data_IF_769665962666
#
_entry.id   IF_769665962666
#
_cell.length_a   1.000
_cell.length_b   1.000
_cell.length_c   1.000
_cell.angle_alpha   90.00
_cell.angle_beta   90.00
_cell.angle_gamma   90.00
#
_symmetry.space_group_name_H-M   'P 1'
#
loop_
_entity.id
_entity.type
_entity.pdbx_description
1 polymer ?
#
# COMPACT_ATOMS: atom_id res chain seq x y z
N UNK A 1 20.20 47.31 40.07
CA UNK A 1 19.00 46.26 39.62
C UNK A 1 18.59 46.18 38.04
N UNK A 2 19.10 45.46 36.93
CA UNK A 2 18.96 45.17 35.74
C UNK A 2 18.98 43.87 35.37
N UNK A 3 17.65 43.20 35.16
CA UNK A 3 17.30 42.26 34.88
C UNK A 3 17.46 41.84 33.56
N UNK A 4 18.84 41.03 32.96
CA UNK A 4 18.85 40.63 31.88
C UNK A 4 17.56 39.40 31.26
N UNK A 5 16.91 39.39 30.32
CA UNK A 5 15.81 38.55 29.81
C UNK A 5 16.78 37.88 28.51
N UNK A 6 16.95 36.34 29.37
CA UNK A 6 17.80 35.71 28.29
C UNK A 6 16.67 35.25 27.11
N UNK A 7 16.25 35.41 25.95
CA UNK A 7 15.12 34.85 25.23
C UNK A 7 16.08 33.92 24.70
N UNK A 8 15.55 32.71 24.79
CA UNK A 8 15.89 31.27 24.25
C UNK A 8 15.56 31.20 22.93
N UNK A 9 16.58 31.30 22.21
CA UNK A 9 16.33 30.98 20.66
C UNK A 9 16.45 29.45 20.85
N UNK A 10 15.30 28.74 19.81
CA UNK A 10 14.67 27.38 20.11
C UNK A 10 15.45 27.32 19.12
N UNK A 11 16.37 27.23 18.49
CA UNK A 11 17.32 26.16 17.23
C UNK A 11 16.85 25.57 16.35
N UNK A 12 15.97 25.56 15.38
CA UNK A 12 15.51 24.68 14.60
C UNK A 12 16.84 24.09 13.88
N UNK A 13 17.20 22.69 14.22
CA UNK A 13 18.27 21.93 13.17
C UNK A 13 17.13 21.88 12.15
N UNK A 14 17.51 22.40 10.97
CA UNK A 14 17.32 21.77 9.42
C UNK A 14 17.58 20.78 8.99
N UNK A 15 17.47 19.87 10.01
CA UNK A 15 18.27 18.36 9.20
C UNK A 15 18.33 18.17 7.50
N UNK A 16 18.99 18.05 7.29
CA UNK A 16 18.96 18.55 5.40
C UNK A 16 17.89 16.89 5.12
N UNK A 17 16.62 16.94 4.05
CA UNK A 17 15.92 16.14 3.83
C UNK A 17 16.37 15.15 2.94
N UNK A 18 16.45 14.08 3.34
CA UNK A 18 16.87 12.92 2.84
C UNK A 18 15.80 12.38 2.08
N UNK A 19 15.80 12.00 0.94
CA UNK A 19 14.99 11.75 -0.16
C UNK A 19 14.26 10.35 0.04
N UNK A 20 13.64 10.41 1.29
CA UNK A 20 13.07 8.61 2.09
C UNK A 20 11.37 9.76 2.50
N UNK A 21 11.52 10.78 2.54
CA UNK A 21 9.71 11.24 2.79
C UNK A 21 8.85 11.22 1.65
N UNK A 22 8.67 10.43 1.06
CA UNK A 22 8.04 9.89 -0.14
C UNK A 22 6.56 9.30 0.59
N UNK A 23 5.77 9.55 1.41
CA UNK A 23 4.64 8.68 1.97
C UNK A 23 4.60 8.65 3.20
N UNK A 24 5.11 9.37 4.52
CA UNK A 24 4.95 9.93 5.53
C UNK A 24 3.72 11.06 5.59
N UNK A 25 2.69 11.10 6.72
CA UNK A 25 2.02 11.89 6.97
C UNK A 25 1.92 12.29 8.42
N UNK A 26 1.88 13.78 9.26
CA UNK A 26 2.31 14.36 10.07
C UNK A 26 0.76 14.95 10.53
N UNK A 27 -0.11 14.70 11.53
CA UNK A 27 -0.93 15.50 11.98
C UNK A 27 -0.76 16.21 13.29
N UNK A 28 -1.50 17.46 13.37
CA UNK A 28 -1.33 18.04 14.73
C UNK A 28 -2.77 18.55 15.34
N UNK A 29 -3.31 19.09 16.29
CA UNK A 29 -4.49 19.64 16.62
C UNK A 29 -5.08 19.45 18.20
N UNK A 30 -5.98 19.88 18.53
CA UNK A 30 -6.85 19.71 19.53
C UNK A 30 -7.90 18.65 20.22
N UNK A 31 -7.88 18.45 21.14
CA UNK A 31 -9.38 17.69 21.45
C UNK A 31 -9.99 18.62 22.74
N UNK A 32 -11.37 18.55 22.25
CA UNK A 32 -12.45 19.55 23.12
C UNK A 32 -13.60 19.51 23.41
N UNK A 33 -13.91 19.79 24.05
CA UNK A 33 -15.61 19.42 24.41
C UNK A 33 -16.72 20.46 23.59
N UNK A 34 -17.85 20.29 23.56
CA UNK A 34 -18.45 20.95 22.42
C UNK A 34 -18.47 22.34 23.00
N UNK A 35 -18.08 22.81 24.25
CA UNK A 35 -18.10 24.45 24.19
C UNK A 35 -16.63 25.26 23.83
N UNK A 36 -15.84 23.79 23.59
CA UNK A 36 -14.32 24.16 22.44
C UNK A 36 -13.57 24.47 23.62
N UNK A 37 -13.66 24.01 25.38
CA UNK A 37 -12.92 23.44 26.25
C UNK A 37 -11.97 22.83 26.01
N UNK A 38 -10.52 22.86 26.60
CA UNK A 38 -9.87 21.90 26.27
C UNK A 38 -10.18 20.39 27.15
N UNK A 39 -10.50 18.87 26.39
CA UNK A 39 -10.24 17.50 26.99
C UNK A 39 -8.84 17.44 27.56
N UNK A 40 -8.67 17.88 28.95
CA UNK A 40 -7.20 16.72 29.46
C UNK A 40 -7.62 14.90 29.56
N UNK A 41 -6.42 14.29 29.60
CA UNK A 41 -6.15 12.68 29.44
C UNK A 41 -6.84 12.20 28.22
N UNK A 42 -7.67 12.78 27.24
CA UNK A 42 -7.98 12.19 26.26
C UNK A 42 -6.71 11.27 25.70
N UNK A 43 -6.87 10.13 24.59
CA UNK A 43 -6.01 9.26 23.95
C UNK A 43 -6.90 9.64 22.79
N UNK A 44 -5.87 9.55 21.63
CA UNK A 44 -5.80 9.26 20.30
C UNK A 44 -5.41 7.96 19.53
N UNK A 45 -6.28 6.64 19.38
CA UNK A 45 -5.80 5.53 18.73
C UNK A 45 -6.02 6.13 17.36
N UNK A 46 -5.13 5.20 16.80
CA UNK A 46 -4.58 5.39 15.36
C UNK A 46 -4.39 4.16 14.79
N UNK A 47 -5.46 3.92 14.07
CA UNK A 47 -5.19 2.15 13.20
C UNK A 47 -5.46 2.16 11.86
N UNK A 48 -4.44 1.80 10.97
CA UNK A 48 -4.08 1.76 9.70
C UNK A 48 -5.42 1.02 9.11
N UNK A 49 -6.40 1.37 8.06
CA UNK A 49 -7.16 0.55 7.67
C UNK A 49 -7.14 -0.51 6.80
N UNK A 50 -5.91 -0.58 6.19
CA UNK A 50 -5.40 -1.61 5.04
C UNK A 50 -4.12 -2.30 5.47
N UNK A 51 -3.16 -2.06 6.86
CA UNK A 51 -2.47 -2.93 7.49
C UNK A 51 -3.08 -2.65 9.10
N UNK A 52 -4.44 -3.30 9.26
CA UNK A 52 -5.20 -3.80 10.88
C UNK A 52 -4.08 -4.03 11.78
N UNK A 53 -3.03 -4.66 11.72
CA UNK A 53 -1.90 -4.71 12.61
C UNK A 53 -1.05 -3.47 12.96
N UNK A 54 -1.42 -2.29 12.01
CA UNK A 54 -0.75 -1.32 12.92
C UNK A 54 -1.91 -0.44 13.43
N UNK A 55 -1.14 0.14 14.99
CA UNK A 55 -1.87 0.92 16.01
C UNK A 55 -1.15 1.76 16.71
N UNK A 56 -1.39 2.57 17.13
CA UNK A 56 -0.60 3.81 17.76
C UNK A 56 -1.56 4.63 18.86
N UNK A 57 -1.31 4.66 19.91
CA UNK A 57 -2.17 5.32 20.82
C UNK A 57 -1.21 6.59 21.19
N UNK A 58 -1.51 7.44 20.88
CA UNK A 58 -1.30 8.66 21.79
C UNK A 58 -1.56 9.89 22.65
N UNK A 59 -1.19 10.04 23.68
CA UNK A 59 -1.68 10.82 24.78
C UNK A 59 -2.00 12.13 24.43
N UNK A 60 -3.40 12.93 24.27
CA UNK A 60 -3.41 14.33 24.17
C UNK A 60 -2.41 15.07 25.62
N UNK A 61 -1.96 15.94 25.35
CA UNK A 61 -1.48 16.91 26.20
C UNK A 61 -2.47 17.87 27.18
N UNK A 62 -2.29 18.61 28.62
CA UNK A 62 -3.10 18.82 29.29
C UNK A 62 -3.79 19.82 28.92
N UNK A 63 -3.17 20.69 28.14
CA UNK A 63 -3.85 21.56 26.81
C UNK A 63 -4.38 20.94 25.94
N UNK A 64 -5.02 20.28 25.80
CA UNK A 64 -5.99 19.88 24.63
C UNK A 64 -5.25 19.60 23.34
N UNK A 65 -3.74 19.58 23.49
CA UNK A 65 -3.15 19.62 22.01
C UNK A 65 -2.45 18.45 22.06
N UNK A 66 -2.58 17.77 20.70
CA UNK A 66 -1.86 17.09 19.66
C UNK A 66 -0.93 16.87 18.91
N UNK A 67 0.23 15.98 18.32
CA UNK A 67 0.95 15.44 16.91
C UNK A 67 1.40 14.84 17.81
N UNK A 68 1.23 14.16 16.29
CA UNK A 68 1.30 12.29 15.74
C UNK A 68 1.84 12.29 14.08
N UNK A 69 2.48 11.20 14.02
CA UNK A 69 3.11 10.92 13.05
C UNK A 69 2.99 9.60 12.60
N UNK A 70 2.63 9.21 11.23
CA UNK A 70 1.93 8.14 10.61
C UNK A 70 3.30 7.86 9.12
N UNK A 71 3.57 6.12 9.02
CA UNK A 71 4.28 5.57 8.55
C UNK A 71 4.48 5.93 7.02
N UNK A 72 3.11 5.71 6.77
CA UNK A 72 2.08 5.97 5.34
C UNK A 72 0.97 6.47 5.70
N UNK A 73 1.17 7.81 5.06
CA UNK A 73 -0.03 8.65 4.95
C UNK A 73 -0.60 8.44 3.30
N UNK A 74 -0.26 7.66 2.47
CA UNK A 74 -0.87 6.78 1.35
C UNK A 74 -2.35 6.60 1.75
N UNK A 75 -2.31 5.39 2.79
CA UNK A 75 -3.48 4.91 2.99
C UNK A 75 -4.72 5.55 4.31
N UNK A 76 -5.62 5.23 4.47
CA UNK A 76 -6.56 5.38 5.25
C UNK A 76 -6.04 5.24 6.51
N UNK A 77 -6.47 5.62 7.50
CA UNK A 77 -6.61 5.28 9.16
C UNK A 77 -7.74 6.11 9.86
N UNK A 78 -8.29 4.66 11.07
CA UNK A 78 -9.21 4.82 11.67
C UNK A 78 -9.09 6.09 12.94
N UNK A 79 -9.23 6.57 13.10
CA UNK A 79 -9.33 7.57 14.63
C UNK A 79 -9.94 7.54 15.33
N UNK A 80 -9.66 6.56 16.28
CA UNK A 80 -10.88 7.08 17.85
C UNK A 80 -10.14 7.64 18.89
N UNK A 81 -10.98 8.68 19.11
CA UNK A 81 -10.70 9.67 20.20
C UNK A 81 -11.45 9.10 21.52
N UNK A 82 -10.97 9.22 22.54
CA UNK A 82 -11.74 8.46 23.86
C UNK A 82 -10.97 9.88 24.92
N UNK A 83 -12.31 9.85 25.80
CA UNK A 83 -11.81 10.65 27.16
C UNK A 83 -12.69 10.11 28.34
N UNK A 84 -12.24 10.30 29.62
CA UNK A 84 -13.25 10.21 30.72
C UNK A 84 -14.16 10.84 30.99
N UNK A 85 -15.72 10.34 30.79
CA UNK A 85 -16.64 11.15 31.08
C UNK A 85 -17.14 11.71 29.61
N UNK A 86 -16.80 11.36 28.47
CA UNK A 86 -17.28 11.67 27.37
C UNK A 86 -17.57 10.68 26.11
N UNK A 87 -18.50 10.85 24.93
CA UNK A 87 -18.47 9.75 24.06
C UNK A 87 -17.29 9.85 23.37
N UNK A 88 -16.73 8.83 22.76
CA UNK A 88 -16.04 8.22 22.04
C UNK A 88 -16.45 8.61 20.42
N UNK A 89 -15.57 9.35 19.96
CA UNK A 89 -15.38 9.98 18.49
C UNK A 89 -14.83 8.94 17.69
N UNK A 90 -15.27 8.69 16.27
CA UNK A 90 -14.53 7.92 15.18
C UNK A 90 -14.56 8.71 13.95
N UNK A 91 -13.50 8.79 13.54
CA UNK A 91 -13.57 9.15 12.13
C UNK A 91 -12.19 8.35 11.12
N UNK A 92 -12.61 7.94 9.86
CA UNK A 92 -11.70 7.38 8.79
C UNK A 92 -10.88 8.54 7.74
N UNK A 93 -9.89 8.37 8.13
CA UNK A 93 -8.64 9.82 7.87
C UNK A 93 -7.63 9.52 6.89
N UNK A 94 -8.08 9.70 5.57
CA UNK A 94 -6.58 9.85 4.99
C UNK A 94 -5.92 11.36 5.04
N UNK A 95 -4.96 11.16 5.39
CA UNK A 95 -3.70 12.58 5.69
C UNK A 95 -3.37 12.71 4.20
N UNK A 96 -3.10 14.08 4.11
CA UNK A 96 -2.34 14.87 3.20
C UNK A 96 -0.83 14.27 4.13
N UNK A 97 -0.14 14.37 2.45
CA UNK A 97 1.61 14.02 2.70
C UNK A 97 2.44 14.91 2.97
N UNK A 98 3.39 14.96 3.74
CA UNK A 98 4.23 15.91 3.87
C UNK A 98 5.02 16.42 2.70
N UNK A 99 4.88 18.06 2.46
CA UNK A 99 4.93 18.95 3.41
C UNK A 99 3.33 19.68 3.71
N UNK A 100 2.65 18.77 3.18
CA UNK A 100 1.13 19.33 3.54
C UNK A 100 1.02 19.43 5.18
N UNK A 101 -0.23 19.87 5.68
CA UNK A 101 -0.01 20.36 7.03
C UNK A 101 -1.34 19.11 7.33
N UNK A 102 -1.93 18.55 8.00
CA UNK A 102 -2.86 18.02 8.66
C UNK A 102 -3.09 19.13 9.94
N UNK A 103 -4.25 19.90 10.22
CA UNK A 103 -4.29 20.33 11.17
C UNK A 103 -6.54 20.30 11.28
N UNK A 104 -6.56 19.18 13.31
CA UNK A 104 -7.29 18.67 12.88
C UNK A 104 -8.00 19.40 14.68
N UNK A 105 -9.18 19.68 14.59
CA UNK A 105 -10.00 19.70 15.97
C UNK A 105 -10.98 18.79 16.21
N UNK A 106 -10.73 17.82 17.15
CA UNK A 106 -12.28 16.60 17.63
C UNK A 106 -12.68 17.06 18.99
N UNK A 107 -14.08 16.82 18.50
CA UNK A 107 -14.94 17.48 19.71
C UNK A 107 -15.53 16.83 19.97
N UNK A 108 -15.75 16.25 21.50
CA UNK A 108 -15.91 14.89 21.99
C UNK A 108 -17.27 15.53 22.29
N UNK A 109 -18.39 14.65 22.05
CA UNK A 109 -20.06 14.72 23.21
C UNK A 109 -20.43 14.50 24.13
N UNK A 110 -21.41 14.85 25.04
CA UNK A 110 -21.64 14.32 25.99
C UNK A 110 -21.25 12.99 26.09
N UNK A 111 -21.35 12.59 27.70
CA UNK A 111 -21.27 11.07 27.87
C UNK A 111 -22.63 10.18 27.55
N UNK A 112 -22.79 9.53 26.84
CA UNK A 112 -24.01 8.43 26.60
C UNK A 112 -23.71 7.34 27.59
N UNK A 113 -25.07 7.17 28.36
CA UNK A 113 -25.00 6.38 29.38
C UNK A 113 -24.73 4.50 29.95
N UNK A 114 -23.32 4.40 28.68
CA UNK A 114 -22.99 3.03 28.15
C UNK A 114 -20.96 3.83 28.20
N UNK A 115 -20.97 4.89 28.24
CA UNK A 115 -19.13 5.35 28.38
C UNK A 115 -18.32 4.77 30.01
N UNK A 116 -19.06 3.68 30.28
CA UNK A 116 -18.14 3.06 31.28
C UNK A 116 -17.16 2.27 30.83
N UNK A 117 -16.16 2.08 30.79
CA UNK A 117 -15.38 1.57 30.30
C UNK A 117 -13.91 1.96 29.35
N UNK A 118 -13.45 2.86 29.66
CA UNK A 118 -11.95 3.66 28.80
C UNK A 118 -10.90 2.54 29.28
N UNK A 119 -11.46 1.35 28.19
CA UNK A 119 -10.16 0.32 28.19
C UNK A 119 -8.52 1.19 27.65
N UNK A 120 -7.75 1.44 28.71
CA UNK A 120 -6.77 1.98 28.11
C UNK A 120 -6.01 0.87 26.70
N UNK A 121 -6.31 1.86 25.74
CA UNK A 121 -5.47 0.29 24.28
C UNK A 121 -4.40 0.67 24.96
N UNK A 122 -3.85 -0.63 25.50
CA UNK A 122 -2.86 -0.84 25.23
C UNK A 122 -2.44 -2.00 23.78
N UNK A 123 -1.66 -0.54 23.11
CA UNK A 123 -0.55 -1.55 22.17
C UNK A 123 -0.42 -3.34 22.44
N UNK A 124 -0.61 -4.13 21.86
CA UNK A 124 0.14 -5.70 21.95
C UNK A 124 1.99 -5.04 21.74
N UNK A 125 2.27 -6.06 22.92
CA UNK A 125 3.85 -5.44 22.64
C UNK A 125 4.67 -6.30 21.38
N UNK A 126 3.72 -6.83 20.25
CA UNK A 126 4.30 -7.46 19.00
C UNK A 126 3.95 -6.61 18.21
N UNK A 127 2.67 -5.76 18.24
CA UNK A 127 2.55 -4.53 16.92
C UNK A 127 3.21 -3.22 18.00
N UNK A 128 3.85 -2.90 19.22
CA UNK A 128 4.32 -2.26 19.48
C UNK A 128 6.15 -2.18 18.69
N UNK A 129 6.58 -3.41 18.95
CA UNK A 129 7.57 -3.81 18.18
C UNK A 129 7.28 -3.66 16.74
N UNK A 130 6.44 -4.21 15.83
CA UNK A 130 6.35 -3.77 14.50
C UNK A 130 6.04 -2.62 14.01
N UNK A 131 5.38 -1.91 15.07
CA UNK A 131 5.49 -0.30 14.56
C UNK A 131 6.53 0.48 14.71
N UNK A 132 7.58 -0.13 15.58
CA UNK A 132 8.86 1.00 16.13
C UNK A 132 9.57 0.33 15.11
N UNK A 133 9.55 -0.95 15.20
CA UNK A 133 10.65 -1.42 13.49
C UNK A 133 10.14 -0.55 12.33
N UNK A 134 9.02 -0.41 11.88
CA UNK A 134 8.32 -0.03 10.58
C UNK A 134 8.86 1.74 10.83
N UNK A 135 9.29 2.55 11.65
CA UNK A 135 9.75 3.97 12.18
C UNK A 135 11.14 3.77 11.84
N UNK A 136 11.94 3.24 12.16
CA UNK A 136 13.04 2.77 11.58
C UNK A 136 13.96 2.38 10.61
N UNK A 137 12.64 1.68 9.70
CA UNK A 137 12.16 1.38 8.42
C UNK A 137 12.63 2.99 7.43
N UNK A 138 11.59 3.51 8.16
CA UNK A 138 11.14 4.88 7.36
C UNK A 138 12.57 5.79 7.60
N UNK A 139 13.53 5.69 8.73
CA UNK A 139 14.44 6.27 9.08
C UNK A 139 16.16 6.02 7.95
N UNK A 140 15.59 4.84 7.41
CA UNK A 140 16.55 4.09 6.60
C UNK A 140 17.33 3.22 7.27
N UNK A 141 17.25 3.00 8.30
CA UNK A 141 17.68 1.60 9.45
C UNK A 141 17.43 0.04 9.13
N UNK A 142 17.91 -0.34 8.10
CA UNK A 142 17.50 -1.18 7.77
C UNK A 142 17.53 -2.60 8.79
N UNK A 143 18.93 -2.38 9.60
CA UNK A 143 19.37 -3.62 10.33
C UNK A 143 18.37 -3.28 11.59
N UNK A 144 18.47 -2.06 12.31
CA UNK A 144 17.37 -1.84 13.66
C UNK A 144 15.87 -2.56 13.17
N UNK A 145 15.43 -2.08 11.56
CA UNK A 145 14.12 -2.38 11.51
C UNK A 145 14.16 -4.14 11.29
N UNK A 146 14.68 -4.71 11.00
CA UNK A 146 14.91 -5.72 11.21
C UNK A 146 14.45 -6.64 12.21
N UNK A 147 16.14 -6.14 12.92
CA UNK A 147 15.45 -6.39 14.77
C UNK A 147 14.22 -6.20 15.01
N UNK A 148 13.97 -5.57 14.64
CA UNK A 148 12.14 -5.08 15.68
C UNK A 148 11.38 -6.09 14.57
N UNK A 149 11.32 -6.20 13.75
CA UNK A 149 10.52 -6.91 13.01
C UNK A 149 10.90 -8.73 13.85
N UNK A 150 11.60 -8.94 13.83
CA UNK A 150 12.23 -10.16 14.73
C UNK A 150 11.49 -10.36 15.91
N UNK A 151 11.84 -9.01 16.65
CA UNK A 151 11.73 -9.50 18.40
C UNK A 151 9.73 -8.91 18.07
N UNK A 152 9.16 -8.65 17.29
CA UNK A 152 7.79 -8.58 16.47
C UNK A 152 7.06 -10.21 16.67
N UNK A 153 8.27 -10.90 15.88
CA UNK A 153 7.85 -12.66 15.45
C UNK A 153 8.01 -13.68 16.76
N UNK A 154 9.11 -12.82 17.10
CA UNK A 154 9.08 -13.75 18.49
C UNK A 154 8.46 -13.83 19.73
N UNK A 155 7.42 -12.20 19.43
CA UNK A 155 6.32 -12.01 21.09
C UNK A 155 5.06 -12.96 20.03
N UNK A 156 5.16 -12.82 18.86
CA UNK A 156 3.70 -13.39 18.16
C UNK A 156 4.39 -13.93 17.10
N UNK A 157 3.90 -15.21 16.85
CA UNK A 157 4.72 -16.43 15.95
C UNK A 157 4.06 -16.22 14.41
N UNK A 158 2.60 -16.11 14.66
CA UNK A 158 1.70 -15.57 13.68
C UNK A 158 1.37 -14.02 13.07
N UNK A 159 2.31 -13.27 13.38
CA UNK A 159 2.38 -11.79 12.38
C UNK A 159 2.59 -11.50 11.51
N UNK A 160 1.71 -12.38 10.28
CA UNK A 160 1.65 -12.03 9.00
C UNK A 160 2.91 -10.55 8.53
N UNK A 161 1.98 -9.31 9.23
CA UNK A 161 2.72 -8.21 8.91
C UNK A 161 4.49 -7.91 8.88
N UNK A 162 4.61 -8.48 10.05
CA UNK A 162 6.01 -8.79 10.22
C UNK A 162 6.99 -9.57 9.26
N UNK A 163 6.50 -10.46 8.94
CA UNK A 163 7.31 -11.49 7.61
C UNK A 163 6.99 -10.86 6.43
N UNK A 164 6.24 -10.09 5.94
CA UNK A 164 5.87 -8.91 4.95
C UNK A 164 6.82 -7.63 4.58
N UNK A 165 7.01 -7.46 6.40
CA UNK A 165 8.22 -6.40 6.58
C UNK A 165 9.40 -6.82 6.26
N UNK A 166 9.19 -8.21 6.56
CA UNK A 166 11.26 -8.70 6.64
C UNK A 166 11.08 -9.15 5.22
N UNK A 167 10.66 -9.73 4.21
CA UNK A 167 10.45 -10.22 3.04
C UNK A 167 10.58 -8.74 2.18
N UNK A 168 10.90 -7.81 2.29
CA UNK A 168 10.54 -6.57 2.08
C UNK A 168 11.96 -6.13 2.24
N UNK A 169 12.24 -5.69 3.40
CA UNK A 169 13.77 -5.20 3.88
C UNK A 169 14.97 -6.09 3.50
N UNK A 170 14.51 -7.44 3.81
CA UNK A 170 15.60 -8.41 2.91
C UNK A 170 15.45 -8.19 1.68
N UNK A 171 15.06 -8.29 1.04
CA UNK A 171 15.10 -7.47 -0.68
C UNK A 171 15.95 -6.69 -0.96
N UNK A 172 15.79 -5.35 -0.11
CA UNK A 172 16.28 -3.65 -0.09
C UNK A 172 17.47 -4.27 0.13
N UNK A 173 18.29 -4.88 1.12
CA UNK A 173 19.44 -5.65 1.20
C UNK A 173 20.28 -6.60 0.31
N UNK A 174 19.42 -7.07 -0.45
CA UNK A 174 19.68 -7.72 -1.62
C UNK A 174 20.01 -9.34 -0.87
N UNK A 175 19.08 -9.57 0.24
CA UNK A 175 19.56 -11.04 0.84
C UNK A 175 18.29 -12.08 0.36
N UNK A 176 18.36 -12.14 -0.83
CA UNK A 176 16.93 -12.62 -1.53
C UNK A 176 16.85 -14.05 -1.14
N UNK A 177 17.98 -15.03 -0.40
CA UNK A 177 17.49 -16.36 0.45
C UNK A 177 16.31 -15.70 1.93
N UNK A 178 16.99 -14.92 2.77
CA UNK A 178 15.89 -14.55 3.90
C UNK A 178 14.57 -13.76 3.25
N UNK A 179 14.89 -13.29 2.27
CA UNK A 179 13.29 -12.37 1.87
C UNK A 179 12.44 -13.19 1.09
N UNK A 180 13.12 -14.58 0.63
CA UNK A 180 12.37 -16.13 -0.08
C UNK A 180 11.44 -16.33 1.07
N UNK A 181 11.72 -16.72 1.83
CA UNK A 181 11.59 -17.26 3.62
C UNK A 181 10.59 -16.93 4.03
N UNK A 182 11.15 -15.11 4.47
CA UNK A 182 9.73 -14.58 5.06
C UNK A 182 8.37 -14.13 3.96
N UNK A 183 8.59 -13.91 2.65
CA UNK A 183 7.17 -13.97 1.78
C UNK A 183 6.90 -15.30 1.95
N UNK A 184 7.48 -16.50 1.97
CA UNK A 184 6.66 -17.80 2.09
C UNK A 184 5.78 -18.12 2.82
N UNK A 185 6.87 -17.74 4.40
CA UNK A 185 6.06 -17.22 5.86
C UNK A 185 4.80 -16.39 5.73
N UNK A 186 4.98 -15.55 4.92
CA UNK A 186 3.93 -14.53 4.92
C UNK A 186 2.51 -15.05 4.34
N UNK A 187 2.97 -15.26 2.69
CA UNK A 187 1.95 -16.01 2.42
C UNK A 187 1.50 -17.78 3.12
N UNK A 188 2.15 -18.08 3.67
CA UNK A 188 1.36 -19.47 4.49
C UNK A 188 0.10 -18.50 5.67
N UNK A 189 0.62 -17.92 6.02
CA UNK A 189 -0.03 -17.07 7.32
C UNK A 189 -1.48 -16.25 6.86
N UNK A 190 -1.16 -15.94 5.63
CA UNK A 190 -2.21 -14.74 4.61
C UNK A 190 -3.30 -15.11 3.68
N UNK A 191 -2.19 -16.03 2.95
CA UNK A 191 -3.47 -16.65 1.58
C UNK A 191 -2.64 -15.80 0.79
N UNK A 192 -3.02 -16.11 -0.67
CA UNK A 192 -2.69 -15.18 -1.52
C UNK A 192 -2.44 -13.74 -1.19
N UNK A 193 -1.46 -12.42 -1.65
CA UNK A 193 -0.94 -11.33 -1.39
C UNK A 193 0.10 -11.25 -2.49
N UNK A 194 -0.30 -10.37 -3.36
CA UNK A 194 -0.13 -9.47 -4.59
C UNK A 194 1.25 -8.82 -4.11
N UNK A 195 1.65 -8.20 -2.93
CA UNK A 195 3.16 -7.60 -3.09
C UNK A 195 4.46 -8.77 -2.55
N UNK A 196 3.33 -9.84 -1.92
CA UNK A 196 4.37 -11.14 -1.58
C UNK A 196 4.82 -11.95 -3.04
N UNK A 197 3.51 -11.66 -3.94
CA UNK A 197 3.57 -12.72 -5.42
C UNK A 197 5.23 -11.49 -5.57
N UNK A 198 5.07 -10.36 -5.99
CA UNK A 198 6.24 -9.24 -6.55
C UNK A 198 7.52 -9.43 -5.89
N UNK A 199 7.21 -9.71 -4.44
CA UNK A 199 8.56 -9.57 -3.72
C UNK A 199 9.13 -11.08 -4.17
N UNK A 200 8.74 -12.44 -4.49
CA UNK A 200 9.38 -13.63 -4.39
C UNK A 200 9.54 -13.63 -5.86
N UNK A 201 9.03 -12.56 -7.01
CA UNK A 201 9.23 -12.98 -8.38
C UNK A 201 10.52 -12.61 -8.65
N UNK A 202 11.30 -11.01 -8.21
CA UNK A 202 12.04 -10.34 -7.78
C UNK A 202 12.77 -11.25 -7.21
N UNK A 203 13.08 -12.05 -5.69
CA UNK A 203 14.20 -12.34 -4.80
C UNK A 203 14.29 -13.82 -5.92
N UNK A 204 13.57 -14.49 -5.99
CA UNK A 204 13.72 -15.61 -7.15
C UNK A 204 14.31 -14.96 -8.06
N UNK A 205 14.20 -14.02 -9.48
CA UNK A 205 14.81 -14.24 -10.30
C UNK A 205 16.46 -13.23 -10.27
N UNK A 206 16.75 -12.49 -9.06
CA UNK A 206 18.20 -12.12 -8.55
C UNK A 206 18.89 -12.72 -7.88
N UNK A 207 18.48 -14.19 -7.79
CA UNK A 207 18.86 -15.29 -6.79
C UNK A 207 19.01 -16.77 -7.80
N UNK A 208 18.69 -16.11 -9.20
CA UNK A 208 18.84 -16.97 -10.62
C UNK A 208 17.80 -18.13 -10.85
N UNK A 209 17.02 -18.45 -10.04
CA UNK A 209 16.15 -19.05 -10.28
C UNK A 209 14.60 -18.73 -11.16
N UNK A 210 14.92 -18.38 -12.01
CA UNK A 210 13.95 -18.31 -13.60
C UNK A 210 12.78 -18.33 -13.73
N UNK A 211 12.80 -20.21 -12.94
CA UNK A 211 11.28 -21.05 -13.30
C UNK A 211 10.36 -20.32 -12.16
N UNK A 212 11.07 -20.24 -10.80
CA UNK A 212 9.98 -19.56 -9.37
C UNK A 212 10.12 -18.36 -9.45
N UNK A 213 10.94 -17.26 -10.23
CA UNK A 213 10.55 -16.37 -10.74
C UNK A 213 9.30 -16.29 -11.70
N UNK A 214 9.43 -16.57 -13.09
CA UNK A 214 8.02 -16.85 -13.37
C UNK A 214 6.61 -17.77 -13.03
N UNK A 215 6.73 -18.28 -11.94
CA UNK A 215 5.85 -18.56 -11.17
C UNK A 215 5.21 -17.44 -10.47
N UNK A 216 6.26 -16.90 -9.84
CA UNK A 216 5.27 -15.83 -8.61
C UNK A 216 5.02 -14.60 -9.31
N UNK A 217 5.81 -14.40 -10.96
CA UNK A 217 5.77 -13.61 -11.40
C UNK A 217 3.92 -13.43 -12.03
N UNK A 218 3.41 -14.28 -12.50
CA UNK A 218 2.41 -15.08 -12.75
C UNK A 218 1.25 -14.87 -12.18
N UNK A 219 1.68 -14.42 -10.80
CA UNK A 219 0.84 -14.78 -9.54
C UNK A 219 0.40 -13.28 -9.01
N UNK A 220 1.31 -12.24 -9.37
CA UNK A 220 1.30 -11.11 -8.81
C UNK A 220 0.37 -10.32 -9.08
N UNK A 221 -0.28 -8.96 -8.86
CA UNK A 221 -1.47 -8.44 -9.96
C UNK A 221 -1.08 -7.59 -11.39
N UNK A 222 -1.11 -8.25 -12.49
CA UNK A 222 -0.85 -7.84 -13.81
C UNK A 222 -1.47 -6.75 -14.03
N UNK A 223 -0.46 -5.72 -14.50
CA UNK A 223 -1.62 -4.07 -15.18
C UNK A 223 -1.72 -4.58 -16.48
N UNK A 224 -2.74 -4.23 -17.39
CA UNK A 224 -2.87 -4.18 -18.48
C UNK A 224 -1.47 -4.25 -19.45
N UNK A 225 -0.82 -3.63 -19.60
CA UNK A 225 0.69 -3.72 -20.47
C UNK A 225 1.51 -4.96 -19.49
N UNK A 226 1.34 -5.12 -18.42
CA UNK A 226 2.44 -6.32 -18.31
C UNK A 226 1.55 -7.62 -18.97
N UNK A 227 0.41 -7.85 -18.71
CA UNK A 227 -0.50 -9.16 -19.35
C UNK A 227 -0.08 -8.70 -20.41
N UNK A 228 -0.53 -7.65 -21.63
CA UNK A 228 0.22 -7.51 -23.01
C UNK A 228 1.23 -8.02 -23.67
N UNK A 229 2.66 -7.61 -22.56
CA UNK A 229 3.84 -8.53 -22.97
C UNK A 229 4.08 -9.63 -22.67
N UNK A 230 3.37 -10.01 -21.89
CA UNK A 230 3.75 -12.04 -20.90
C UNK A 230 2.67 -12.24 -22.64
N UNK A 231 2.05 -12.05 -23.09
CA UNK A 231 0.44 -12.57 -24.79
C UNK A 231 1.74 -12.46 -25.45
N UNK A 232 2.28 -11.29 -26.30
CA UNK A 232 3.09 -11.14 -26.85
C UNK A 232 3.88 -11.72 -26.91
N UNK A 233 4.61 -12.73 -25.66
CA UNK A 233 5.75 -13.62 -25.89
C UNK A 233 5.20 -14.87 -26.42
N UNK A 234 4.18 -15.16 -25.75
CA UNK A 234 3.01 -16.18 -26.39
C UNK A 234 2.91 -16.59 -28.02
N UNK A 235 2.55 -15.22 -28.57
CA UNK A 235 2.32 -15.09 -29.86
C UNK A 235 3.64 -14.82 -30.85
N UNK A 236 4.57 -14.62 -30.49
CA UNK A 236 6.03 -14.64 -30.54
C UNK A 236 6.34 -16.36 -30.93
N UNK A 237 5.82 -16.77 -29.40
CA UNK A 237 5.75 -18.36 -29.98
C UNK A 237 4.96 -19.22 -30.37
N UNK A 238 4.09 -18.58 -31.44
CA UNK A 238 3.11 -19.45 -31.86
C UNK A 238 2.05 -20.09 -31.16
N UNK A 239 2.15 -19.80 -29.89
CA UNK A 239 1.20 -19.96 -28.88
C UNK A 239 -0.05 -19.58 -28.79
N UNK A 240 -1.05 -19.11 -29.74
CA UNK A 240 -2.10 -18.14 -29.76
C UNK A 240 -3.57 -18.55 -28.74
N UNK A 241 -3.45 -19.77 -28.59
CA UNK A 241 -4.67 -20.50 -27.55
C UNK A 241 -3.93 -20.01 -25.85
N UNK A 242 -3.08 -19.63 -25.96
CA UNK A 242 -2.46 -19.33 -24.41
C UNK A 242 -2.26 -17.68 -24.44
N UNK A 243 -2.09 -17.03 -25.13
CA UNK A 243 -2.35 -15.86 -25.18
C UNK A 243 -3.35 -14.90 -25.24
N UNK A 244 -4.29 -15.51 -25.75
CA UNK A 244 -5.82 -15.21 -25.71
C UNK A 244 -6.01 -14.77 -24.36
N UNK A 245 -6.47 -15.25 -23.21
CA UNK A 245 -6.62 -15.15 -21.80
C UNK A 245 -6.18 -14.29 -21.84
N UNK A 246 -4.43 -13.81 -21.15
CA UNK A 246 -4.11 -12.85 -20.90
C UNK A 246 -4.17 -11.34 -21.88
N UNK A 247 -4.35 -11.50 -22.96
CA UNK A 247 -4.98 -10.14 -24.04
C UNK A 247 -6.65 -9.65 -22.86
N UNK A 248 -7.25 -11.12 -23.33
CA UNK A 248 -8.67 -10.40 -22.78
C UNK A 248 -8.44 -10.24 -21.47
N UNK A 249 -7.94 -10.57 -20.39
CA UNK A 249 -7.44 -9.81 -19.18
C UNK A 249 -6.82 -8.61 -19.37
N UNK A 250 -6.13 -8.05 -20.05
CA UNK A 250 -5.36 -6.76 -20.29
C UNK A 250 -6.67 -5.88 -20.45
N UNK A 251 -7.36 -6.16 -21.67
CA UNK A 251 -8.57 -5.52 -22.04
C UNK A 251 -9.50 -4.90 -20.97
N UNK A 252 -9.65 -6.24 -19.81
CA UNK A 252 -10.79 -5.74 -19.25
C UNK A 252 -10.37 -4.86 -18.10
N UNK A 253 -8.92 -5.10 -18.06
CA UNK A 253 -8.01 -4.03 -17.01
C UNK A 253 -8.01 -2.81 -17.55
N UNK A 254 -7.39 -2.72 -18.94
CA UNK A 254 -7.81 -0.98 -19.29
C UNK A 254 -8.69 -1.37 -20.87
N UNK A 255 -9.46 -0.69 -21.16
CA UNK A 255 -10.70 -1.03 -21.91
C UNK A 255 -9.95 -0.19 -23.29
N UNK A 256 -9.46 0.72 -22.78
CA UNK A 256 -9.17 2.08 -23.90
C UNK A 256 -7.21 1.19 -24.08
N UNK A 257 -7.00 -0.02 -23.76
CA UNK A 257 -5.23 0.11 -24.60
C UNK A 257 -5.84 -1.07 -25.66
N UNK A 258 -5.91 -0.25 -27.15
CA UNK A 258 -5.53 -0.47 -28.10
C UNK A 258 -5.05 -1.76 -29.29
N UNK A 259 -3.80 -1.39 -28.70
CA UNK A 259 -2.68 -2.39 -29.61
C UNK A 259 -3.03 -4.12 -28.63
N UNK A 260 -3.64 -4.46 -27.05
CA UNK A 260 -3.68 -5.23 -26.80
C UNK A 260 -5.56 -5.67 -27.66
N UNK A 261 -6.00 -5.39 -27.98
CA UNK A 261 -7.24 -5.32 -28.85
C UNK A 261 -7.20 -5.74 -29.95
N UNK A 262 -6.03 -5.23 -30.52
CA UNK A 262 -5.91 -5.04 -31.98
C UNK A 262 -4.93 -6.80 -32.04
N UNK A 263 -3.77 -7.20 -30.69
CA UNK A 263 -3.59 -8.29 -30.74
C UNK A 263 -4.34 -9.77 -30.24
N UNK A 264 -5.44 -9.27 -29.64
CA UNK A 264 -6.03 -10.26 -29.37
C UNK A 264 -7.49 -10.40 -30.76
N UNK A 265 -7.63 -9.28 -31.66
CA UNK A 265 -8.26 -9.98 -32.87
C UNK A 265 -7.30 -10.37 -33.66
N UNK A 266 -6.03 -10.40 -33.37
CA UNK A 266 -5.38 -11.31 -34.79
C UNK A 266 -4.61 -12.41 -34.03
N UNK A 267 -4.92 -12.60 -32.83
CA UNK A 267 -4.70 -14.31 -32.11
C UNK A 267 -6.03 -14.83 -33.00
N UNK A 268 -7.11 -14.36 -32.13
CA UNK A 268 -8.26 -14.61 -32.74
C UNK A 268 -8.58 -14.98 -34.20
N UNK A 269 -8.10 -14.58 -35.18
CA UNK A 269 -8.06 -14.95 -36.40
C UNK A 269 -7.10 -16.28 -36.65
N UNK A 270 -5.78 -16.26 -36.26
CA UNK A 270 -5.13 -17.32 -36.18
C UNK A 270 -5.46 -18.68 -35.81
N UNK A 271 -6.51 -18.67 -34.37
CA UNK A 271 -7.45 -19.47 -34.06
C UNK A 271 -8.97 -19.69 -35.10
N UNK A 272 -9.04 -19.60 -35.93
CA UNK A 272 -10.51 -19.26 -36.70
C UNK A 272 -11.41 -18.79 -35.92
N UNK A 273 -11.30 -18.05 -34.70
CA UNK A 273 -12.63 -17.81 -33.92
C UNK A 273 -12.68 -16.44 -34.62
N UNK A 274 -13.54 -16.64 -36.05
CA UNK A 274 -14.14 -14.90 -36.94
C UNK A 274 -14.87 -14.45 -36.25
N UNK A 275 -16.20 -14.58 -35.31
CA UNK A 275 -16.71 -13.84 -34.38
C UNK A 275 -16.27 -12.95 -33.15
N UNK A 276 -15.50 -13.88 -32.51
CA UNK A 276 -14.26 -13.00 -31.81
C UNK A 276 -13.58 -11.85 -32.30
N UNK A 277 -12.73 -12.75 -33.43
CA UNK A 277 -11.63 -11.48 -34.07
C UNK A 277 -12.31 -10.05 -34.90
N UNK A 278 -13.45 -10.74 -34.94
CA UNK A 278 -14.86 -9.29 -35.69
C UNK A 278 -14.92 -8.11 -34.74
N UNK A 279 -15.33 -8.97 -33.53
CA UNK A 279 -15.42 -7.67 -32.38
C UNK A 279 -14.20 -7.18 -31.60
N UNK A 280 -12.94 -8.12 -31.75
CA UNK A 280 -12.04 -7.21 -31.38
C UNK A 280 -11.57 -6.49 -31.79
N UNK A 281 -11.25 -6.83 -33.37
CA UNK A 281 -10.74 -5.76 -34.30
C UNK A 281 -11.66 -4.53 -34.30
N UNK A 282 -13.01 -4.46 -34.17
CA UNK A 282 -14.05 -3.52 -34.85
C UNK A 282 -14.11 -2.42 -33.15
N UNK A 283 -13.60 -3.40 -31.95
CA UNK A 283 -13.27 -2.21 -30.96
C UNK A 283 -11.50 -1.17 -30.73
N UNK A 284 -10.55 -2.39 -31.61
CA UNK A 284 -9.35 -1.31 -31.99
C UNK A 284 -9.82 -0.35 -32.77
N UNK A 285 -10.66 -0.32 -33.70
CA UNK A 285 -10.83 0.86 -34.91
C UNK A 285 -11.76 2.00 -33.84
N UNK A 286 -12.55 1.88 -32.89
CA UNK A 286 -13.27 2.31 -32.13
C UNK A 286 -12.04 3.37 -31.26
N UNK A 287 -11.30 2.67 -31.16
CA UNK A 287 -10.18 3.35 -29.86
C UNK A 287 -9.22 4.40 -30.73
N UNK A 288 -8.43 3.32 -31.98
CA UNK A 288 -7.14 3.90 -32.87
C UNK A 288 -8.12 3.98 -34.41
N UNK A 289 -8.93 4.60 -34.66
CA UNK A 289 -9.01 4.63 -36.18
C UNK A 289 -7.94 5.11 -37.42
N UNK A 290 -7.05 5.48 -36.86
CA UNK A 290 -5.98 5.97 -37.59
C UNK A 290 -4.87 6.03 -37.33
N UNK A 291 -5.08 4.59 -36.23
CA UNK A 291 -3.46 3.93 -35.68
C UNK A 291 -2.82 3.06 -36.63
N UNK A 292 -1.73 2.27 -36.27
CA UNK A 292 -0.66 1.85 -37.24
C UNK A 292 -1.38 0.74 -38.18
N UNK A 293 -1.80 -0.19 -37.13
CA UNK A 293 -2.26 -1.34 -37.92
C UNK A 293 -4.12 -0.93 -37.99
N UNK A 294 -4.51 -0.02 -38.31
CA UNK A 294 -6.23 0.50 -38.80
C UNK A 294 -6.41 -0.12 -39.87
N UNK A 295 -5.47 0.45 -41.16
CA UNK A 295 -5.55 -0.36 -42.17
C UNK A 295 -6.06 -2.12 -42.48
N UNK A 296 -4.90 -2.39 -42.03
CA UNK A 296 -4.87 -3.72 -41.88
C UNK A 296 -6.08 -4.24 -41.19
N UNK A 297 -6.71 -3.81 -39.99
CA UNK A 297 -7.57 -4.34 -39.02
C UNK A 297 -8.69 -4.29 -40.14
N UNK A 298 -9.20 -3.27 -40.77
CA UNK A 298 -10.01 -3.05 -41.83
C UNK A 298 -10.15 -4.04 -43.15
N UNK A 299 -9.19 -4.13 -43.47
CA UNK A 299 -8.95 -5.34 -44.53
C UNK A 299 -9.27 -7.15 -43.89
N UNK A 300 -8.79 -7.24 -42.77
CA UNK A 300 -8.93 -8.57 -42.43
C UNK A 300 -10.41 -8.71 -42.13
N UNK A 301 -10.87 -7.41 -41.49
CA UNK A 301 -12.40 -7.93 -41.04
C UNK A 301 -13.14 -7.90 -42.05
N UNK A 302 -13.10 -7.75 -43.46
CA UNK A 302 -13.85 -7.53 -44.69
C UNK A 302 -13.57 -9.26 -45.35
N UNK A 303 -12.68 -10.34 -44.29
CA UNK A 303 -12.82 -11.91 -44.42
C UNK A 303 -12.98 -12.78 -43.52
N UNK A 304 -13.41 -11.87 -42.54
CA UNK A 304 -14.45 -12.57 -41.47
C UNK A 304 -15.75 -12.61 -41.24
N UNK A 305 -16.25 -14.14 -41.84
CA UNK A 305 -17.83 -14.18 -41.66
C UNK A 305 -18.05 -13.99 -40.43
#
# INVERSE_FOLDING_TARGET
MRKSILLGLILMLALPVTAFAVGQARMTGKVVDPTGKPIKDATITVVATEVRTFKEVHKVKSDGTFALAVVDGTIKYEFTVAAPGFSEYKEVIKMALVPEKNERTFTLGAPTATSQLVTTAVVDPATAAYNEGAKIANEGNLDGAIAKMEEAIKLKPELSAAYMALAKLFARKNDYAKSIAAAEKALALVGDDDDMYSVLAEAYAKSGNKEKAAEYKAKAPQNAPDLYNQAVNFLNAGKDAEAVPLLTKATELDASFSDAWFQLGMAYVRLAKNPEAKAALQKYLDLAPNGNDAAMAKEVIKYLN
#
